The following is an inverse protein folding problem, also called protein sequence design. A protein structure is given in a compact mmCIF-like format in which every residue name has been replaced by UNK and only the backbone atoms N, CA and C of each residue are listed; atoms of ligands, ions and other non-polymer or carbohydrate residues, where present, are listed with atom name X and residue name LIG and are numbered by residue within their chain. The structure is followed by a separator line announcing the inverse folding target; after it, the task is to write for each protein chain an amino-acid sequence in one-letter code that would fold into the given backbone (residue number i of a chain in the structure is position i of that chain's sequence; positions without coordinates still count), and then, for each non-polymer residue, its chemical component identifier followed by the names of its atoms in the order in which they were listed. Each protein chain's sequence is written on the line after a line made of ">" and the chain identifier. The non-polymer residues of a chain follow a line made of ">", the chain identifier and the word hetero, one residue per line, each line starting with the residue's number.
data_IF_995253612062
#
_entry.id   IF_995253612062
#
_cell.length_a   1.000
_cell.length_b   1.000
_cell.length_c   1.000
_cell.angle_alpha   90.00
_cell.angle_beta   90.00
_cell.angle_gamma   90.00
#
_symmetry.space_group_name_H-M   'P 1'
#
loop_
_entity.id
_entity.type
_entity.pdbx_description
1 polymer ?
#
# COMPACT_ATOMS: atom_id res chain seq x y z
N UNK A 1 -11.25 -6.58 -17.47
CA UNK A 1 -12.58 -6.24 -16.07
C UNK A 1 -13.53 -5.51 -16.98
N UNK A 2 -13.49 -5.59 -18.26
CA UNK A 2 -14.90 -5.55 -19.02
C UNK A 2 -15.43 -3.86 -18.79
N UNK A 3 -14.13 -2.83 -18.45
CA UNK A 3 -14.77 -1.65 -17.54
C UNK A 3 -14.41 -0.14 -18.95
N UNK A 4 -14.97 0.95 -18.93
CA UNK A 4 -14.73 1.73 -19.88
C UNK A 4 -13.92 2.77 -19.78
N UNK A 5 -13.73 2.39 -17.76
CA UNK A 5 -13.23 3.53 -16.94
C UNK A 5 -13.17 2.93 -15.72
N UNK A 6 -11.97 3.04 -15.18
CA UNK A 6 -12.20 2.71 -13.40
C UNK A 6 -11.62 4.13 -12.25
N UNK A 7 -12.30 4.10 -11.63
CA UNK A 7 -13.01 5.09 -10.25
C UNK A 7 -10.98 5.69 -9.99
N UNK A 8 -10.35 4.66 -9.26
CA UNK A 8 -8.74 4.66 -9.33
C UNK A 8 -7.94 4.17 -9.67
N UNK A 9 -6.55 4.70 -10.41
CA UNK A 9 -5.56 3.90 -10.69
C UNK A 9 -4.68 4.33 -9.90
N UNK A 10 -3.45 3.35 -9.82
CA UNK A 10 -2.47 3.71 -8.83
C UNK A 10 -0.99 3.01 -9.14
N UNK A 11 -0.20 4.06 -9.19
CA UNK A 11 1.41 3.49 -8.84
C UNK A 11 1.49 2.16 -7.50
N UNK A 12 1.09 1.18 -8.17
CA UNK A 12 1.32 -0.28 -7.02
C UNK A 12 2.53 0.32 -6.54
N UNK A 13 4.21 0.68 -6.56
CA UNK A 13 5.06 0.63 -5.86
C UNK A 13 6.16 1.85 -6.32
N UNK A 14 6.79 2.23 -5.74
CA UNK A 14 7.55 3.38 -6.00
C UNK A 14 9.27 3.03 -7.18
N UNK A 15 9.13 1.99 -7.22
CA UNK A 15 9.81 0.95 -8.42
C UNK A 15 9.60 0.51 -9.65
N UNK A 16 10.36 0.74 -10.49
CA UNK A 16 10.17 -0.19 -11.75
C UNK A 16 10.68 -1.26 -12.19
N UNK A 17 10.14 -2.24 -12.58
CA UNK A 17 11.25 -3.57 -13.34
C UNK A 17 11.82 -2.88 -15.00
N UNK A 18 13.09 -2.99 -15.16
CA UNK A 18 12.85 -3.03 -16.59
C UNK A 18 12.49 -3.71 -17.49
N UNK A 19 11.89 -3.53 -18.51
CA UNK A 19 10.99 -4.13 -19.58
C UNK A 19 12.00 -4.41 -20.51
N UNK A 20 11.46 -5.84 -21.28
CA UNK A 20 12.08 -6.61 -21.98
C UNK A 20 12.06 -5.50 -23.23
N UNK A 21 10.95 -5.44 -24.10
CA UNK A 21 10.63 -3.96 -24.63
C UNK A 21 9.18 -3.29 -24.23
N UNK A 22 9.43 -2.32 -25.59
CA UNK A 22 7.89 -1.89 -25.61
C UNK A 22 7.04 -2.29 -26.05
N UNK A 23 7.51 -3.94 -26.79
CA UNK A 23 6.00 -4.36 -27.26
C UNK A 23 6.12 -5.87 -26.82
N UNK A 24 6.68 -6.05 -25.38
CA UNK A 24 6.55 -7.16 -24.66
C UNK A 24 5.95 -6.38 -23.83
N UNK A 25 5.66 -5.15 -23.08
CA UNK A 25 4.88 -4.60 -22.35
C UNK A 25 3.51 -4.61 -22.55
N UNK A 26 3.39 -4.50 -24.33
CA UNK A 26 1.99 -4.75 -24.99
C UNK A 26 1.48 -5.75 -24.83
N UNK A 27 2.05 -6.55 -24.54
CA UNK A 27 1.68 -8.35 -24.88
C UNK A 27 1.82 -8.76 -23.67
N UNK A 28 2.14 -8.38 -22.57
CA UNK A 28 2.17 -8.56 -21.36
C UNK A 28 0.60 -9.42 -20.66
N UNK A 29 1.47 -10.88 -20.22
CA UNK A 29 -0.18 -11.26 -19.33
C UNK A 29 0.03 -11.08 -17.71
N UNK A 30 -1.00 -10.34 -17.38
CA UNK A 30 -1.34 -10.45 -16.05
C UNK A 30 -0.60 -11.36 -14.68
N UNK A 31 -0.83 -12.71 -14.79
CA UNK A 31 -0.22 -14.28 -14.71
C UNK A 31 0.15 -14.94 -15.65
N UNK A 32 1.67 -14.94 -15.24
CA UNK A 32 2.30 -15.53 -16.68
C UNK A 32 3.86 -15.72 -15.72
N UNK A 33 5.11 -15.83 -16.75
CA UNK A 33 6.16 -15.87 -16.38
C UNK A 33 6.71 -14.44 -15.87
N UNK A 34 8.24 -13.87 -15.34
CA UNK A 34 8.60 -12.77 -15.90
C UNK A 34 8.71 -12.38 -17.31
N UNK A 35 8.86 -13.09 -18.48
CA UNK A 35 9.25 -12.92 -19.82
C UNK A 35 7.72 -12.81 -20.18
N UNK A 36 6.35 -13.43 -19.58
CA UNK A 36 5.33 -13.52 -20.27
C UNK A 36 4.58 -11.86 -19.56
N UNK A 37 5.19 -11.13 -18.16
CA UNK A 37 4.65 -10.06 -17.99
C UNK A 37 5.79 -8.97 -18.52
N UNK A 38 6.10 -9.07 -19.78
CA UNK A 38 7.51 -8.36 -19.94
C UNK A 38 8.78 -7.87 -19.41
N UNK A 39 8.88 -8.10 -18.17
CA UNK A 39 9.82 -8.04 -17.16
C UNK A 39 11.46 -8.51 -17.27
N UNK A 40 12.38 -7.92 -17.51
CA UNK A 40 13.40 -8.62 -17.74
C UNK A 40 13.75 -9.16 -16.76
N UNK A 41 14.81 -9.86 -16.86
CA UNK A 41 15.82 -11.30 -15.74
C UNK A 41 17.26 -11.16 -16.04
N UNK A 42 17.74 -10.99 -14.88
CA UNK A 42 19.55 -10.75 -15.03
C UNK A 42 19.12 -12.71 -15.21
N UNK A 43 20.01 -12.83 -16.43
CA UNK A 43 20.53 -14.22 -16.81
C UNK A 43 21.33 -15.18 -15.77
N UNK A 44 22.13 -14.88 -15.19
CA UNK A 44 22.72 -15.61 -14.34
C UNK A 44 21.97 -15.78 -13.28
N UNK A 45 21.26 -14.76 -12.46
CA UNK A 45 20.44 -14.78 -11.23
C UNK A 45 19.10 -15.47 -11.21
N UNK A 46 18.27 -14.92 -12.24
CA UNK A 46 16.48 -15.03 -12.35
C UNK A 46 16.48 -14.46 -11.75
N UNK A 47 16.94 -12.77 -11.29
CA UNK A 47 15.83 -12.62 -10.42
C UNK A 47 15.79 -10.63 -11.46
N UNK A 48 14.33 -10.53 -11.65
CA UNK A 48 13.82 -9.38 -12.13
C UNK A 48 15.01 -8.15 -11.66
N UNK A 49 15.50 -7.60 -13.48
CA UNK A 49 15.74 -6.31 -13.27
C UNK A 49 15.25 -4.93 -12.99
N UNK A 50 15.66 -3.85 -12.02
CA UNK A 50 14.93 -3.00 -11.60
C UNK A 50 15.56 -1.55 -12.66
N UNK A 51 14.64 -1.38 -13.59
CA UNK A 51 14.75 -0.05 -13.90
C UNK A 51 14.82 1.21 -13.14
N UNK A 52 16.58 1.22 -12.48
CA UNK A 52 16.48 2.72 -11.84
C UNK A 52 16.00 3.81 -12.39
N UNK A 53 16.25 4.10 -13.54
CA UNK A 53 15.97 5.46 -14.02
C UNK A 53 14.70 5.73 -13.87
N UNK A 54 13.68 4.99 -13.61
CA UNK A 54 11.74 5.19 -13.26
C UNK A 54 11.66 4.83 -12.25
N UNK A 55 12.77 4.42 -11.10
CA UNK A 55 12.38 4.39 -9.62
C UNK A 55 12.96 5.66 -8.93
N UNK A 56 11.98 5.62 -7.93
CA UNK A 56 12.08 6.83 -6.87
C UNK A 56 13.61 7.05 -6.59
N UNK A 57 13.88 8.50 -6.51
CA UNK A 57 15.02 8.85 -6.44
C UNK A 57 15.48 8.26 -4.54
N UNK A 58 14.24 7.87 -3.48
CA UNK A 58 15.24 7.76 -2.16
C UNK A 58 15.23 6.08 -2.75
N UNK A 59 14.65 5.14 -3.36
CA UNK A 59 14.95 4.10 -3.63
C UNK A 59 16.25 3.96 -4.09
N UNK A 60 16.75 4.48 -5.48
CA UNK A 60 17.47 4.40 -6.40
C UNK A 60 18.98 4.83 -5.62
N UNK A 61 18.83 6.08 -5.08
CA UNK A 61 19.91 6.40 -4.16
C UNK A 61 20.93 5.41 -3.03
N UNK A 62 19.56 4.53 -2.40
CA UNK A 62 19.86 3.76 -1.55
C UNK A 62 20.39 2.58 -1.59
N UNK A 63 20.62 2.38 -3.22
CA UNK A 63 20.76 1.20 -4.00
C UNK A 63 22.33 1.77 -4.47
N UNK A 64 22.40 3.12 -4.59
CA UNK A 64 23.99 3.81 -5.34
C UNK A 64 23.85 3.99 -6.64
N UNK A 65 22.30 4.73 -7.07
CA UNK A 65 21.63 4.86 -8.42
C UNK A 65 20.93 5.74 -8.14
N UNK A 66 21.22 6.79 -9.29
CA UNK A 66 20.07 7.92 -10.09
C UNK A 66 18.92 7.41 -10.55
N UNK A 67 17.14 7.83 -10.27
CA UNK A 67 16.13 7.48 -10.41
C UNK A 67 15.41 8.53 -10.04
N UNK A 68 14.13 8.83 -10.82
CA UNK A 68 13.15 9.89 -10.45
C UNK A 68 11.84 9.01 -10.84
N UNK A 69 10.67 9.08 -9.76
CA UNK A 69 9.44 9.27 -10.26
C UNK A 69 8.34 9.79 -10.71
N UNK A 70 9.06 10.99 -11.43
CA UNK A 70 8.24 12.09 -11.44
C UNK A 70 7.74 11.98 -12.77
N UNK A 71 8.57 11.03 -13.83
CA UNK A 71 8.08 10.84 -15.28
C UNK A 71 6.63 10.00 -15.21
N UNK A 72 6.79 8.73 -14.38
CA UNK A 72 5.98 7.97 -13.92
C UNK A 72 4.50 8.46 -13.78
N UNK A 73 4.43 9.53 -12.80
CA UNK A 73 3.63 10.17 -11.92
C UNK A 73 2.84 11.55 -13.30
N UNK A 74 3.80 12.04 -13.96
CA UNK A 74 3.24 12.78 -14.93
C UNK A 74 2.92 11.86 -16.08
N UNK A 75 2.69 10.48 -16.27
CA UNK A 75 2.24 9.66 -17.33
C UNK A 75 0.77 9.63 -16.57
N UNK A 76 0.84 9.07 -15.11
CA UNK A 76 -0.09 8.73 -14.40
C UNK A 76 -1.49 9.40 -14.70
N UNK A 77 -0.85 11.36 -14.06
CA UNK A 77 -1.61 12.16 -14.26
C UNK A 77 -2.69 12.39 -15.57
N UNK A 78 -1.74 12.34 -16.27
CA UNK A 78 -2.28 12.45 -18.28
C UNK A 78 -3.21 11.44 -18.04
N UNK A 79 -3.45 10.40 -17.65
CA UNK A 79 -4.65 9.19 -17.93
C UNK A 79 -6.00 9.90 -17.52
N UNK A 80 -5.99 10.94 -16.25
CA UNK A 80 -7.25 11.29 -16.44
C UNK A 80 -8.13 12.13 -17.08
N UNK A 81 -6.83 12.97 -17.86
CA UNK A 81 -7.61 13.71 -19.21
C UNK A 81 -8.18 12.95 -20.19
N UNK A 82 -7.57 11.67 -20.06
CA UNK A 82 -8.12 10.40 -21.60
C UNK A 82 -9.71 9.67 -20.76
N UNK A 83 -10.00 10.30 -19.95
CA UNK A 83 -11.82 9.52 -19.16
C UNK A 83 -11.16 8.47 -18.59
N UNK A 84 -10.04 7.55 -18.57
CA UNK A 84 -9.97 6.17 -18.61
C UNK A 84 -9.70 5.86 -17.11
N UNK A 85 -9.30 7.13 -15.99
CA UNK A 85 -9.36 6.73 -14.86
C UNK A 85 -10.18 8.19 -14.38
N UNK A 86 -10.76 8.37 -13.00
CA UNK A 86 -11.45 9.25 -12.38
C UNK A 86 -10.41 9.87 -11.64
N UNK A 87 -9.91 9.52 -11.19
CA UNK A 87 -8.65 9.82 -9.90
C UNK A 87 -6.99 8.46 -10.36
N UNK A 88 -5.98 9.43 -9.51
CA UNK A 88 -4.65 8.61 -9.79
C UNK A 88 -4.47 8.64 -8.20
N UNK A 89 -3.42 7.79 -7.71
CA UNK A 89 -2.56 7.72 -6.65
C UNK A 89 -1.78 6.85 -6.60
N UNK A 90 -0.95 6.28 -5.13
CA UNK A 90 0.24 5.93 -5.07
C UNK A 90 0.06 4.97 -4.37
N UNK A 91 0.90 4.07 -4.13
CA UNK A 91 0.66 2.66 -3.03
C UNK A 91 2.49 2.52 -2.57
N UNK A 92 2.33 2.21 -1.47
CA UNK A 92 3.75 2.18 -0.54
C UNK A 92 5.01 2.81 -1.14
N UNK A 93 4.35 4.14 -0.75
CA UNK A 93 5.08 5.17 -1.11
C UNK A 93 5.31 5.92 0.34
N UNK A 94 6.74 6.03 0.77
CA UNK A 94 7.00 6.68 2.15
C UNK A 94 7.05 8.41 1.70
N UNK A 95 7.02 9.05 3.16
CA UNK A 95 7.67 10.28 2.80
C UNK A 95 8.06 11.21 2.11
N UNK A 96 9.69 10.60 2.12
CA UNK A 96 10.18 11.04 1.05
C UNK A 96 9.79 11.06 -0.46
N UNK A 97 9.33 9.74 -0.87
CA UNK A 97 8.72 9.43 -2.89
C UNK A 97 7.76 10.77 -2.53
N UNK A 98 6.67 10.95 -1.74
CA UNK A 98 5.48 11.89 -1.56
C UNK A 98 6.22 12.89 -1.78
N UNK A 99 7.44 13.57 -0.86
CA UNK A 99 7.88 14.81 -1.01
C UNK A 99 8.60 15.04 -2.62
N UNK A 100 8.89 14.16 -3.14
CA UNK A 100 9.45 14.10 -4.53
C UNK A 100 8.43 14.46 -5.72
N UNK A 101 7.20 13.82 -5.26
CA UNK A 101 6.32 13.96 -6.65
C UNK A 101 5.09 14.92 -5.98
N UNK A 102 5.28 15.50 -4.98
CA UNK A 102 4.13 16.80 -4.94
C UNK A 102 4.14 17.47 -5.33
N UNK A 103 5.12 18.40 -5.48
CA UNK A 103 5.32 19.83 -6.25
C UNK A 103 4.64 19.57 -8.02
N UNK A 104 4.71 18.44 -8.37
CA UNK A 104 4.00 18.09 -9.66
C UNK A 104 2.43 17.46 -9.60
N UNK A 105 2.01 17.45 -8.54
CA UNK A 105 0.45 17.14 -8.27
C UNK A 105 -0.54 18.04 -8.27
N UNK A 106 -0.39 19.49 -8.60
CA UNK A 106 -1.30 20.33 -8.89
C UNK A 106 -2.33 20.70 -9.54
N UNK A 107 -2.54 20.05 -10.87
CA UNK A 107 -3.81 20.19 -11.72
C UNK A 107 -3.96 18.40 -11.15
N UNK A 108 -3.37 17.56 -10.80
CA UNK A 108 -4.19 16.32 -10.74
C UNK A 108 -3.65 15.96 -9.20
N UNK A 109 -4.30 15.74 -8.00
CA UNK A 109 -4.02 15.54 -7.16
C UNK A 109 -3.70 14.48 -6.84
N UNK A 110 -2.53 13.91 -5.68
CA UNK A 110 -2.38 12.66 -5.22
C UNK A 110 -3.85 11.90 -4.25
N UNK A 111 -4.50 11.37 -5.10
CA UNK A 111 -5.72 11.49 -4.25
C UNK A 111 -6.22 10.21 -3.14
N UNK A 112 -5.08 9.33 -3.26
CA UNK A 112 -4.61 8.75 -2.22
C UNK A 112 -3.14 7.80 -2.38
N UNK A 113 -2.42 7.29 -1.24
CA UNK A 113 -1.40 6.77 -0.99
C UNK A 113 -2.19 5.54 -0.28
N UNK A 114 -1.57 4.07 -1.01
CA UNK A 114 -2.12 2.85 -0.33
C UNK A 114 -0.95 2.28 0.05
N UNK A 115 -1.56 1.73 1.96
CA UNK A 115 -0.33 1.36 2.89
C UNK A 115 -0.67 0.65 3.58
N UNK A 116 0.55 -0.14 3.94
CA UNK A 116 0.46 -1.54 4.76
C UNK A 116 -0.21 -0.35 6.45
N UNK A 117 -1.55 -0.77 6.85
CA UNK A 117 -1.42 0.01 8.13
C UNK A 117 -2.37 -1.12 9.14
N UNK A 118 -2.20 -1.47 10.39
CA UNK A 118 -2.91 -2.20 11.15
C UNK A 118 -2.54 -1.62 13.02
N UNK A 119 -3.17 -2.43 13.47
CA UNK A 119 -2.29 -1.93 15.55
C UNK A 119 -1.15 -2.38 15.54
N UNK A 120 -0.52 -3.34 14.73
CA UNK A 120 1.01 -3.81 14.82
C UNK A 120 1.70 -2.83 13.85
N UNK A 121 1.00 -1.90 12.92
CA UNK A 121 2.29 -0.77 12.37
C UNK A 121 0.75 0.38 11.66
N UNK A 122 1.10 1.08 13.42
CA UNK A 122 0.14 2.23 13.28
C UNK A 122 0.30 2.86 11.93
N UNK A 123 1.73 3.03 11.88
CA UNK A 123 2.19 4.43 10.83
C UNK A 123 1.93 5.67 11.12
N UNK A 124 2.07 6.01 12.05
CA UNK A 124 1.24 7.27 12.52
C UNK A 124 2.09 8.40 11.55
N UNK A 125 3.56 8.92 11.74
CA UNK A 125 3.84 9.54 11.04
C UNK A 125 3.68 9.75 9.37
N UNK A 126 3.32 8.67 8.61
CA UNK A 126 3.08 8.70 7.35
C UNK A 126 1.37 8.87 6.86
N UNK A 127 0.52 8.52 7.78
CA UNK A 127 -0.92 8.84 8.20
C UNK A 127 -0.79 10.58 8.44
N UNK A 128 0.07 11.62 9.07
CA UNK A 128 -0.19 12.92 9.79
C UNK A 128 0.05 13.27 8.78
N UNK A 129 1.40 13.23 7.88
CA UNK A 129 2.10 13.33 6.61
C UNK A 129 0.91 13.88 5.36
N UNK A 130 0.19 12.79 5.36
CA UNK A 130 -0.54 12.08 4.27
C UNK A 130 -2.18 13.47 4.63
N UNK A 131 -2.44 13.33 6.08
CA UNK A 131 -3.94 13.59 6.19
C UNK A 131 -3.00 16.04 5.95
N UNK A 132 -2.09 15.66 6.38
CA UNK A 132 -1.75 17.61 6.43
C UNK A 132 -1.74 18.21 4.89
N UNK A 133 -1.39 17.03 3.80
CA UNK A 133 -1.01 17.03 2.56
C UNK A 133 -2.56 17.05 1.73
N UNK A 134 -3.42 16.59 2.27
CA UNK A 134 -5.01 16.29 1.52
C UNK A 134 -5.16 14.91 0.66
N UNK A 135 -4.10 14.01 1.17
CA UNK A 135 -3.56 12.55 0.32
C UNK A 135 -4.18 11.35 1.44
N UNK A 136 -5.58 10.76 1.00
CA UNK A 136 -6.19 9.74 1.70
C UNK A 136 -5.10 8.69 1.93
N UNK A 137 -5.36 7.94 3.12
CA UNK A 137 -4.75 7.05 3.39
C UNK A 137 -5.88 5.95 3.28
N UNK A 138 -5.35 5.06 2.36
CA UNK A 138 -6.14 3.64 1.95
C UNK A 138 -5.24 2.72 2.46
N UNK A 139 -5.77 1.74 3.59
CA UNK A 139 -4.87 0.77 4.27
C UNK A 139 -5.21 -1.19 3.64
N UNK A 140 -4.03 -1.25 3.12
CA UNK A 140 -4.45 -2.70 3.16
C UNK A 140 -3.93 -4.03 4.12
N UNK A 141 -3.68 -4.98 3.76
CA UNK A 141 -3.93 -5.86 5.08
C UNK A 141 -4.06 -5.09 6.58
N UNK A 142 -5.49 -4.87 6.58
CA UNK A 142 -6.14 -4.23 8.46
C UNK A 142 -5.98 -4.98 9.05
N UNK A 143 -5.71 -6.38 9.03
CA UNK A 143 -5.80 -7.50 9.69
C UNK A 143 -4.29 -8.36 10.24
N UNK A 144 -3.34 -7.50 9.53
CA UNK A 144 -1.73 -8.14 9.36
C UNK A 144 -1.66 -9.21 8.99
N UNK A 145 -2.16 -9.34 7.86
CA UNK A 145 -1.82 -10.46 7.02
C UNK A 145 -2.05 -11.90 7.25
N UNK A 146 -1.37 -13.71 7.06
CA UNK A 146 -0.57 -14.16 7.64
C UNK A 146 0.80 -14.01 7.39
N UNK A 147 1.25 -13.71 8.64
CA UNK A 147 3.41 -13.92 8.50
C UNK A 147 3.64 -15.43 9.10
N UNK A 148 4.93 -15.81 8.60
CA UNK A 148 5.01 -16.83 8.25
C UNK A 148 4.69 -17.78 9.28
N UNK A 149 5.29 -17.19 10.94
CA UNK A 149 4.91 -18.12 12.38
C UNK A 149 3.59 -18.11 12.60
N UNK A 150 2.55 -17.91 11.05
CA UNK A 150 1.00 -17.98 11.70
C UNK A 150 0.27 -16.71 12.20
N UNK A 151 1.40 -15.91 13.39
CA UNK A 151 0.96 -14.47 14.22
C UNK A 151 -0.32 -13.94 12.98
N UNK A 152 -1.44 -13.30 13.61
CA UNK A 152 -2.28 -12.61 13.00
C UNK A 152 -3.17 -11.43 14.19
N UNK A 153 -3.11 -10.12 13.98
CA UNK A 153 -4.44 -9.69 14.91
C UNK A 153 -5.57 -10.45 15.12
N UNK A 154 -6.16 -11.18 14.34
CA UNK A 154 -7.27 -11.79 14.62
C UNK A 154 -7.10 -12.74 15.03
N UNK A 155 -5.88 -12.84 15.90
CA UNK A 155 -5.38 -14.52 16.87
C UNK A 155 -5.14 -13.65 18.16
N UNK A 156 -5.04 -11.95 18.45
CA UNK A 156 -4.19 -11.43 19.58
C UNK A 156 -5.34 -11.27 20.88
N UNK A 157 -4.88 -11.69 21.65
CA UNK A 157 -5.49 -12.09 22.71
C UNK A 157 -6.20 -10.19 23.24
N UNK A 158 -5.08 -9.31 23.44
CA UNK A 158 -5.93 -7.76 23.55
C UNK A 158 -6.80 -7.60 22.54
N UNK A 159 -6.78 -8.15 21.59
CA UNK A 159 -7.77 -7.79 19.97
C UNK A 159 -9.07 -8.18 20.26
N UNK A 160 -8.72 -9.41 20.62
CA UNK A 160 -9.98 -10.59 20.95
C UNK A 160 -10.94 -9.84 22.03
N UNK A 161 -10.00 -10.10 23.42
CA UNK A 161 -10.23 -9.22 24.85
C UNK A 161 -11.19 -7.42 24.56
N UNK A 162 -10.80 -6.61 23.56
CA UNK A 162 -11.56 -5.63 22.79
C UNK A 162 -12.60 -5.67 22.41
N UNK A 163 -12.64 -6.69 21.34
CA UNK A 163 -13.92 -7.19 20.41
C UNK A 163 -15.14 -7.77 21.59
N UNK A 164 -14.83 -8.42 22.08
CA UNK A 164 -15.90 -9.23 23.23
C UNK A 164 -16.53 -8.34 24.19
N UNK A 165 -15.63 -7.06 24.65
CA UNK A 165 -15.62 -6.04 25.49
C UNK A 165 -16.80 -4.95 24.78
N UNK A 166 -16.90 -4.75 23.12
CA UNK A 166 -17.37 -4.37 22.27
C UNK A 166 -18.49 -4.88 21.83
N UNK A 167 -19.03 -5.86 22.19
CA UNK A 167 -19.36 -7.20 21.66
C UNK A 167 -19.71 -6.46 19.99
N UNK A 168 -18.65 -7.16 19.66
CA UNK A 168 -18.19 -6.82 17.90
C UNK A 168 -17.16 -8.21 17.66
N UNK A 169 -17.07 -8.55 16.05
CA UNK A 169 -16.07 -9.21 15.73
C UNK A 169 -14.99 -8.60 15.54
N UNK A 170 -13.49 -9.74 16.12
CA UNK A 170 -12.29 -9.10 15.59
C UNK A 170 -12.04 -8.58 14.26
N UNK A 171 -12.90 -8.66 13.23
CA UNK A 171 -12.38 -7.92 11.83
C UNK A 171 -13.40 -6.67 12.18
N UNK A 172 -14.67 -6.68 12.47
CA UNK A 172 -15.26 -5.25 13.15
C UNK A 172 -14.55 -4.43 13.80
N UNK A 173 -13.93 -4.68 14.40
CA UNK A 173 -12.94 -3.71 15.63
C UNK A 173 -11.98 -3.06 14.90
N UNK A 174 -11.34 -4.24 14.59
CA UNK A 174 -9.53 -3.76 13.65
C UNK A 174 -10.60 -2.66 12.24
N UNK A 175 -11.48 -2.80 11.39
CA UNK A 175 -11.95 -1.78 10.48
C UNK A 175 -12.62 -0.73 11.74
N UNK A 176 -13.03 -0.72 12.38
CA UNK A 176 -13.64 0.59 13.34
C UNK A 176 -12.53 1.60 13.38
N UNK A 177 -11.51 0.36 14.59
CA UNK A 177 -10.32 1.61 14.40
C UNK A 177 -9.59 2.43 13.39
N UNK A 178 -9.27 1.47 12.04
CA UNK A 178 -8.94 2.32 11.28
C UNK A 178 -9.63 3.48 10.97
N UNK A 179 -11.02 3.32 10.53
CA UNK A 179 -12.10 4.20 9.99
C UNK A 179 -12.03 5.32 10.47
N UNK A 180 -11.66 5.41 12.65
CA UNK A 180 -12.17 6.27 13.60
C UNK A 180 -10.51 7.03 13.11
N UNK A 181 -9.53 6.70 12.84
CA UNK A 181 -8.20 7.03 12.61
C UNK A 181 -8.41 8.09 11.86
N UNK A 182 -9.32 7.94 10.68
CA UNK A 182 -9.33 8.71 9.38
C UNK A 182 -8.80 7.75 8.07
N UNK A 183 -8.61 6.83 8.34
CA UNK A 183 -8.13 5.97 7.17
C UNK A 183 -9.15 5.32 6.36
N UNK A 184 -8.96 4.57 5.48
CA UNK A 184 -9.94 3.87 4.86
C UNK A 184 -9.49 2.37 4.44
N UNK A 185 -9.92 1.05 5.01
CA UNK A 185 -9.28 -0.27 5.24
C UNK A 185 -9.84 -1.19 4.01
N UNK A 186 -8.55 -1.56 3.91
CA UNK A 186 -9.31 -2.42 2.56
C UNK A 186 -9.43 -4.39 3.53
N UNK A 187 -10.42 -4.12 3.86
CA UNK A 187 -11.17 -5.50 4.74
C UNK A 187 -11.24 -6.55 3.98
N UNK A 188 -10.27 -7.62 3.40
CA UNK A 188 -11.25 -8.60 2.42
C UNK A 188 -11.89 -9.49 3.00
N UNK A 189 -12.71 -10.56 2.28
CA UNK A 189 -13.07 -11.68 2.84
C UNK A 189 -13.83 -12.20 1.71
N UNK A 190 -14.27 -13.46 2.07
CA UNK A 190 -15.12 -14.21 0.64
C UNK A 190 -16.26 -14.87 2.07
N UNK A 191 -16.69 -14.50 3.05
CA UNK A 191 -17.78 -15.21 4.25
C UNK A 191 -18.23 -13.69 4.26
N UNK A 192 -19.76 -14.38 3.97
CA UNK A 192 -20.60 -13.37 4.23
C UNK A 192 -20.94 -12.97 5.04
N UNK A 193 -20.98 -13.80 6.04
CA UNK A 193 -21.15 -12.83 7.90
C UNK A 193 -19.97 -12.10 8.09
N UNK A 194 -18.66 -12.05 7.80
CA UNK A 194 -17.88 -11.23 8.00
C UNK A 194 -17.59 -10.04 7.04
N UNK A 195 -18.25 -10.26 6.01
CA UNK A 195 -18.12 -8.97 4.97
C UNK A 195 -19.27 -8.30 5.51
N UNK A 196 -20.40 -8.51 5.56
CA UNK A 196 -21.22 -7.96 6.76
C UNK A 196 -21.05 -6.94 7.80
N UNK A 197 -20.64 -7.97 8.77
CA UNK A 197 -20.07 -7.51 9.86
C UNK A 197 -18.68 -6.84 10.07
N UNK A 198 -17.78 -6.52 8.67
CA UNK A 198 -16.89 -5.96 8.43
C UNK A 198 -17.62 -4.05 8.10
N UNK A 199 -18.23 -4.51 7.52
CA UNK A 199 -19.06 -3.15 7.35
C UNK A 199 -19.75 -2.26 8.00
N UNK A 200 -20.03 -3.58 9.49
CA UNK A 200 -20.78 -2.34 10.24
C UNK A 200 -19.75 -1.66 11.24
N UNK A 201 -19.34 -0.77 11.14
CA UNK A 201 -18.25 -0.04 11.95
C UNK A 201 -18.82 0.95 12.83
N UNK A 202 -18.36 0.53 14.06
CA UNK A 202 -19.34 1.35 15.29
C UNK A 202 -17.87 2.05 15.98
N UNK A 203 -17.96 3.47 16.78
CA UNK A 203 -17.55 4.27 17.10
C UNK A 203 -16.68 3.48 18.20
N UNK A 204 -15.47 3.10 18.89
CA UNK A 204 -14.73 3.04 19.51
C UNK A 204 -14.59 3.98 20.97
N UNK A 205 -14.48 3.37 22.08
CA UNK A 205 -13.74 4.46 23.41
C UNK A 205 -12.66 5.43 22.82
N UNK A 206 -11.93 6.19 23.33
CA UNK A 206 -10.88 6.72 23.59
C UNK A 206 -9.59 5.70 24.29
N UNK A 207 -10.26 5.32 25.27
CA UNK A 207 -9.46 3.48 25.91
C UNK A 207 -9.02 3.27 24.87
N UNK A 208 -9.75 2.79 23.99
CA UNK A 208 -9.49 1.68 23.31
C UNK A 208 -9.38 1.54 21.93
N UNK A 209 -9.02 2.99 21.81
CA UNK A 209 -8.05 3.51 20.52
C UNK A 209 -7.09 3.39 20.77
N UNK A 210 -6.19 4.03 22.23
CA UNK A 210 -5.54 4.49 22.28
C UNK A 210 -4.68 3.10 22.93
N UNK A 211 -5.61 1.64 23.32
CA UNK A 211 -4.68 0.47 23.39
C UNK A 211 -4.51 0.12 21.83
N UNK A 212 -5.60 -0.05 20.76
CA UNK A 212 -5.04 -0.24 19.94
C UNK A 212 -3.95 0.47 18.99
N UNK A 213 -3.68 1.40 19.28
CA UNK A 213 -3.06 2.86 18.52
C UNK A 213 -1.59 2.76 18.99
N UNK A 214 -1.14 1.81 20.29
CA UNK A 214 -0.26 1.75 21.36
C UNK A 214 0.15 0.07 20.92
N UNK A 215 -0.31 -0.76 20.18
CA UNK A 215 -0.22 -2.14 19.87
C UNK A 215 1.25 -2.26 18.58
N UNK A 216 1.77 -0.81 18.72
CA UNK A 216 3.17 -0.88 17.03
C UNK A 216 3.44 -1.82 17.61
N UNK A 217 4.51 -2.15 16.77
CA UNK A 217 5.74 -3.26 17.01
C UNK A 217 6.74 -2.40 16.84
N UNK A 218 7.76 -2.19 17.33
CA UNK A 218 9.12 -1.81 17.08
C UNK A 218 10.03 -2.36 15.68
N UNK A 219 10.90 -1.40 15.33
CA UNK A 219 11.78 -1.58 14.14
C UNK A 219 11.10 -2.20 12.86
N UNK A 220 9.74 -1.97 12.42
CA UNK A 220 8.55 -1.88 11.71
C UNK A 220 8.19 -3.75 11.35
N UNK A 221 8.90 -4.51 12.53
CA UNK A 221 8.20 -5.69 12.56
C UNK A 221 6.88 -6.37 12.45
N UNK A 222 6.29 -4.88 12.44
CA UNK A 222 4.55 -5.15 12.37
C UNK A 222 4.37 -5.34 11.01
N UNK A 223 5.04 -5.26 9.77
CA UNK A 223 5.05 -5.28 8.78
C UNK A 223 4.93 -6.45 8.30
N UNK A 224 3.91 -6.59 7.29
CA UNK A 224 3.85 -8.10 6.61
C UNK A 224 4.67 -8.39 5.15
N UNK A 225 4.04 -7.32 4.42
CA UNK A 225 4.57 -6.78 3.21
C UNK A 225 6.30 -5.92 3.25
N UNK A 226 7.04 -6.72 3.12
CA UNK A 226 8.19 -6.30 2.83
C UNK A 226 9.09 -6.76 1.18
N UNK A 227 9.02 -6.39 -0.03
CA UNK A 227 9.54 -6.73 -0.86
C UNK A 227 11.21 -6.86 -0.28
N UNK A 228 11.97 -6.56 -0.03
CA UNK A 228 13.47 -6.36 0.39
C UNK A 228 13.55 -8.19 0.27
N UNK A 229 13.22 -8.81 0.86
CA UNK A 229 13.63 -10.32 0.74
C UNK A 229 13.65 -10.82 -0.94
N UNK A 230 13.13 -10.42 -1.29
CA UNK A 230 12.60 -10.94 -2.59
C UNK A 230 13.28 -9.93 -3.56
N UNK A 231 13.10 -8.83 -3.45
CA UNK A 231 13.81 -7.89 -4.83
C UNK A 231 15.22 -7.03 -4.23
N UNK A 232 15.90 -7.07 -2.77
CA UNK A 232 16.72 -6.61 -2.77
C UNK A 232 16.51 -5.07 -2.48
N UNK A 233 15.30 -4.57 -2.64
CA UNK A 233 14.89 -3.69 -2.43
C UNK A 233 14.69 -2.73 -0.68
N UNK A 234 15.07 -1.85 -0.39
CA UNK A 234 15.01 -1.16 0.80
C UNK A 234 14.24 -0.14 1.30
N UNK A 235 12.83 -0.66 0.89
CA UNK A 235 11.55 0.65 0.92
C UNK A 235 11.57 1.37 2.28
N UNK A 236 11.76 0.48 3.23
CA UNK A 236 10.85 0.86 4.82
C UNK A 236 12.26 1.49 5.92
N UNK A 237 13.76 1.05 5.21
CA UNK A 237 14.23 1.39 6.23
C UNK A 237 14.54 3.01 5.80
N UNK A 238 14.68 3.91 7.13
CA UNK A 238 15.73 5.37 6.82
C UNK A 238 16.75 5.61 6.76
#
# INVERSE_FOLDING_TARGET
>A
MGLDYIDLFLAHWPFAFKPISHDALKNAKANGSNEEKGILEDPKTGKRVIDWEHTSANIAQKAGHEGSFVPTWLALKALVGTGKTRAVGVSNFSIADLKDILPYATDVPISCNQVEVHPWLPNNELIDFMKEHDILATCYSPFAGQKEDGATLLKDPVVKQLAEKNGMDVGQLLQSWAVQRGTVPLGKSQTESRIKSNLDVKKLSEEDMQILSGMGVADGKGRTVDPREDLGLSLYEN
#
